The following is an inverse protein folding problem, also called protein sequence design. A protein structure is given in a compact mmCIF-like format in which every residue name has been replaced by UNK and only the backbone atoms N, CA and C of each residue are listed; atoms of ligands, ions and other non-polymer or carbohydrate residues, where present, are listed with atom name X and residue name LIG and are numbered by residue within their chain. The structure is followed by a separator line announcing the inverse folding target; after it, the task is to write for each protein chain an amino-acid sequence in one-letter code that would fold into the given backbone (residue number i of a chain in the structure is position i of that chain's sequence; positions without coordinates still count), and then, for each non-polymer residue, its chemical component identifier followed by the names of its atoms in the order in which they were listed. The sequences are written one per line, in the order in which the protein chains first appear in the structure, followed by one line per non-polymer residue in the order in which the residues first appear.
data_IF_610918130892
#
_entry.id   IF_610918130892
#
_cell.length_a   1.000
_cell.length_b   1.000
_cell.length_c   1.000
_cell.angle_alpha   90.00
_cell.angle_beta   90.00
_cell.angle_gamma   90.00
#
_symmetry.space_group_name_H-M   'P 1'
#
loop_
_entity.id
_entity.type
_entity.pdbx_description
1 polymer ?
#
# COMPACT_ATOMS: atom_id res chain seq x y z
N UNK A 1 -3.56 13.34 -13.36
CA UNK A 1 -3.60 12.72 -12.29
C UNK A 1 -2.48 11.67 -11.75
N UNK A 2 -1.75 11.54 -11.03
CA UNK A 2 -0.74 10.51 -10.83
C UNK A 2 -1.15 9.03 -10.50
N UNK A 3 -0.54 8.34 -10.91
CA UNK A 3 -0.97 6.77 -10.99
C UNK A 3 -0.54 6.38 -9.37
N UNK A 4 -1.23 6.00 -8.50
CA UNK A 4 -1.07 5.92 -7.11
C UNK A 4 -1.18 4.44 -6.86
N UNK A 5 -0.25 4.16 -5.27
CA UNK A 5 0.00 2.79 -5.65
C UNK A 5 -0.61 2.60 -3.91
N UNK A 6 -1.87 1.88 -3.55
CA UNK A 6 -2.62 1.52 -2.92
C UNK A 6 -2.24 0.74 -1.51
N UNK A 7 -2.15 1.44 -0.74
CA UNK A 7 -1.66 0.35 0.64
C UNK A 7 -2.74 -0.71 0.86
N UNK A 8 -1.91 -1.38 2.15
CA UNK A 8 -3.19 -2.64 2.03
C UNK A 8 -4.25 -2.05 2.93
N UNK A 9 -4.01 -0.97 3.76
CA UNK A 9 -5.61 -0.48 4.39
C UNK A 9 -6.59 0.11 3.64
N UNK A 10 -6.01 0.50 2.34
CA UNK A 10 -7.14 1.97 1.79
C UNK A 10 -7.57 0.37 0.90
N UNK A 11 -7.00 -0.86 0.48
CA UNK A 11 -7.44 -1.30 -0.56
C UNK A 11 -8.48 -2.51 0.34
N UNK A 12 -8.45 -2.86 0.99
CA UNK A 12 -9.08 -3.28 2.23
C UNK A 12 -10.33 -2.58 2.39
N UNK A 13 -10.50 -1.20 2.68
CA UNK A 13 -11.80 -0.57 2.36
C UNK A 13 -12.79 -0.42 1.17
N UNK A 14 -11.68 -0.51 -0.11
CA UNK A 14 -12.32 -0.75 -1.06
C UNK A 14 -12.75 -1.63 -1.36
N UNK A 15 -12.49 -3.32 -0.68
CA UNK A 15 -12.94 -4.79 -0.74
C UNK A 15 -14.25 -4.61 0.32
N UNK A 16 -14.46 -3.86 1.20
CA UNK A 16 -15.67 -3.67 2.54
C UNK A 16 -16.72 -2.47 2.03
N UNK A 17 -16.33 -2.25 0.72
CA UNK A 17 -17.37 -0.86 0.17
C UNK A 17 -18.18 -0.23 1.36
N UNK A 18 -17.42 -0.15 2.21
CA UNK A 18 -18.33 0.60 3.29
C UNK A 18 -18.41 2.85 3.48
N UNK A 19 -16.64 3.05 3.14
CA UNK A 19 -16.32 3.77 3.04
C UNK A 19 -16.80 4.64 2.04
N UNK A 20 -17.66 5.72 1.64
CA UNK A 20 -17.88 6.63 0.82
C UNK A 20 -16.87 7.38 0.01
N UNK A 21 -15.85 7.67 0.78
CA UNK A 21 -14.56 8.38 0.49
C UNK A 21 -14.16 7.51 -0.59
N UNK A 22 -13.61 6.70 0.12
CA UNK A 22 -12.70 5.62 -0.81
C UNK A 22 -13.74 4.95 -1.82
N UNK A 23 -14.99 4.71 -1.76
CA UNK A 23 -15.47 4.23 -3.07
C UNK A 23 -15.80 5.22 -4.16
N UNK A 24 -15.96 6.34 -3.46
CA UNK A 24 -15.40 7.75 -4.82
C UNK A 24 -14.12 7.71 -5.17
N UNK A 25 -13.33 7.74 -4.53
CA UNK A 25 -11.74 7.85 -5.12
C UNK A 25 -11.82 6.60 -5.79
N UNK A 26 -12.30 5.09 -5.79
CA UNK A 26 -11.54 3.90 -6.59
C UNK A 26 -12.41 4.16 -7.63
N UNK A 27 -13.52 4.46 -7.93
CA UNK A 27 -14.38 4.49 -8.98
C UNK A 27 -13.71 5.84 -9.79
N UNK A 28 -13.80 6.72 -9.26
CA UNK A 28 -12.55 7.72 -10.24
C UNK A 28 -11.53 7.38 -10.72
N UNK A 29 -10.83 7.11 -9.79
CA UNK A 29 -9.50 5.77 -10.06
C UNK A 29 -9.26 5.04 -10.97
N UNK A 30 -10.53 3.93 -10.73
CA UNK A 30 -10.07 3.01 -12.26
C UNK A 30 -11.07 3.34 -13.07
N UNK A 31 -11.91 4.71 -13.61
CA UNK A 31 -12.34 5.65 -14.70
C UNK A 31 -10.94 5.52 -15.57
N UNK A 32 -10.07 6.31 -14.93
CA UNK A 32 -9.40 7.07 -14.87
C UNK A 32 -8.05 5.79 -16.06
N UNK A 33 -7.62 5.00 -14.80
CA UNK A 33 -6.63 4.12 -14.82
C UNK A 33 -7.29 2.34 -15.58
N UNK A 34 -8.07 2.06 -15.37
CA UNK A 34 -8.28 0.95 -15.46
C UNK A 34 -7.94 -0.36 -14.81
N UNK A 35 -7.47 0.35 -14.11
CA UNK A 35 -7.06 -1.00 -12.59
C UNK A 35 -6.42 -0.33 -11.60
N UNK A 36 -6.16 -0.98 -10.62
CA UNK A 36 -5.34 -0.45 -9.32
C UNK A 36 -3.92 -1.15 -9.41
N UNK A 37 -3.03 -0.61 -8.88
CA UNK A 37 -1.86 -0.90 -8.60
C UNK A 37 -1.85 -1.02 -7.28
N UNK A 38 -1.35 -2.46 -6.66
CA UNK A 38 -0.68 -3.13 -5.66
C UNK A 38 0.72 -3.77 -5.74
N UNK A 39 1.32 -3.60 -4.58
CA UNK A 39 2.50 -4.24 -4.36
C UNK A 39 1.73 -5.73 -3.55
N UNK A 40 3.03 -6.69 -4.01
CA UNK A 40 3.10 -8.19 -3.52
C UNK A 40 3.15 -7.87 -1.75
N UNK A 41 3.29 -6.98 -1.12
CA UNK A 41 3.36 -6.92 0.40
C UNK A 41 1.92 -7.07 0.63
N UNK A 42 1.46 -6.03 -0.04
CA UNK A 42 -0.48 -5.77 -0.07
C UNK A 42 -0.88 -7.36 0.04
N UNK A 43 -0.81 -8.00 -1.50
CA UNK A 43 -0.99 -9.46 -1.43
C UNK A 43 -1.31 -10.33 -0.22
N UNK A 44 0.52 -10.36 0.24
CA UNK A 44 0.50 -11.31 1.11
C UNK A 44 -0.22 -10.87 2.50
N UNK A 45 -0.94 -9.36 2.78
CA UNK A 45 -0.88 -9.44 4.16
C UNK A 45 -2.51 -9.39 3.90
N UNK A 46 -2.85 -9.39 2.79
CA UNK A 46 -4.56 -9.52 2.38
C UNK A 46 -4.74 -10.91 2.45
N UNK A 47 -4.33 -11.98 1.94
CA UNK A 47 -4.11 -13.50 1.77
C UNK A 47 -4.07 -13.54 3.75
N UNK A 48 -2.69 -13.15 4.39
CA UNK A 48 -2.24 -13.46 5.79
C UNK A 48 -4.01 -13.18 6.59
N UNK A 49 -4.24 -12.43 6.52
CA UNK A 49 -5.75 -11.43 7.19
C UNK A 49 -6.89 -12.37 6.93
N UNK A 50 -7.45 -12.84 5.56
CA UNK A 50 -8.70 -13.75 5.59
C UNK A 50 -8.11 -15.53 6.23
N UNK A 51 -6.92 -15.43 5.72
CA UNK A 51 -6.74 -17.02 5.89
C UNK A 51 -6.99 -17.07 7.80
N UNK A 52 -6.52 -16.54 8.51
CA UNK A 52 -6.23 -16.70 9.90
C UNK A 52 -7.95 -16.14 10.37
N UNK A 53 -8.52 -15.55 9.78
CA UNK A 53 -10.16 -15.52 10.25
C UNK A 53 -10.82 -16.73 9.42
N UNK A 54 -10.30 -17.59 8.79
CA UNK A 54 -10.63 -18.83 8.25
C UNK A 54 -11.96 -17.87 6.92
N UNK A 55 -11.52 -17.37 6.06
CA UNK A 55 -12.55 -16.87 4.84
C UNK A 55 -12.07 -16.83 3.80
N UNK A 56 -11.89 -18.14 3.64
CA UNK A 56 -11.59 -18.89 2.39
C UNK A 56 -11.96 -18.08 0.79
N UNK A 57 -13.38 -18.02 1.20
CA UNK A 57 -14.23 -17.36 -0.17
C UNK A 57 -13.83 -15.90 -0.29
N UNK A 58 -13.75 -15.47 1.04
CA UNK A 58 -12.84 -14.17 0.52
C UNK A 58 -11.62 -13.97 0.06
N UNK A 59 -11.08 -14.80 0.62
CA UNK A 59 -9.53 -14.79 0.14
C UNK A 59 -9.58 -15.09 -1.70
N UNK A 60 -10.19 -16.52 -1.97
CA UNK A 60 -10.04 -16.64 -3.26
C UNK A 60 -10.53 -15.81 -4.19
N UNK A 61 -11.48 -14.60 -3.85
CA UNK A 61 -12.33 -13.31 -4.29
C UNK A 61 -11.29 -12.98 -4.32
N UNK A 62 -10.76 -12.26 -3.54
CA UNK A 62 -9.74 -11.34 -3.22
C UNK A 62 -8.51 -11.72 -4.56
N UNK A 63 -8.14 -13.15 -4.79
CA UNK A 63 -7.10 -13.42 -5.76
C UNK A 63 -7.46 -13.31 -7.45
N UNK A 64 -8.88 -13.58 -7.24
CA UNK A 64 -9.25 -13.12 -8.65
C UNK A 64 -9.21 -11.76 -8.76
N UNK A 65 -9.58 -11.07 -7.93
CA UNK A 65 -9.55 -9.81 -8.20
C UNK A 65 -7.61 -9.31 -8.29
N UNK A 66 -7.07 -9.59 -7.92
CA UNK A 66 -5.15 -9.40 -8.50
C UNK A 66 -4.87 -9.66 -9.65
N UNK A 67 -5.54 -10.71 -10.35
CA UNK A 67 -5.58 -11.00 -11.58
C UNK A 67 -5.94 -9.78 -12.58
N UNK A 68 -6.97 -8.49 -12.00
CA UNK A 68 -6.62 -7.70 -12.88
C UNK A 68 -6.08 -6.23 -12.57
N UNK A 69 -5.38 -6.40 -11.64
CA UNK A 69 -4.73 -5.66 -11.08
C UNK A 69 -2.78 -5.21 -11.10
N UNK A 70 -2.35 -4.42 -11.50
CA UNK A 70 -1.13 -3.92 -11.56
C UNK A 70 -0.08 -4.39 -10.20
N UNK A 71 0.40 -5.40 -10.05
CA UNK A 71 1.24 -5.94 -9.32
C UNK A 71 2.82 -6.04 -9.01
N UNK A 72 3.10 -4.76 -8.13
CA UNK A 72 4.32 -4.57 -8.17
C UNK A 72 5.32 -5.30 -7.38
N UNK A 73 6.79 -5.70 -7.52
CA UNK A 73 7.29 -6.58 -6.54
C UNK A 73 8.47 -5.84 -6.27
N UNK A 74 8.62 -6.67 -4.68
CA UNK A 74 9.52 -5.64 -3.82
C UNK A 74 11.45 -6.70 -4.85
N UNK A 75 11.98 -5.72 -5.37
CA UNK A 75 12.66 -6.01 -6.48
C UNK A 75 14.08 -5.78 -5.76
N UNK A 76 15.28 -6.03 -6.01
CA UNK A 76 16.41 -5.64 -5.43
C UNK A 76 16.71 -4.67 -5.49
N UNK A 77 16.04 -3.42 -6.04
CA UNK A 77 16.06 -1.48 -5.73
C UNK A 77 15.24 -1.24 -4.86
N UNK A 78 14.45 -1.86 -4.85
CA UNK A 78 13.37 -1.24 -3.86
C UNK A 78 13.93 -1.81 -2.36
N UNK A 79 14.37 -3.09 -2.38
CA UNK A 79 15.01 -4.09 -0.79
C UNK A 79 16.22 -3.19 -0.74
N UNK A 80 17.14 -2.32 -1.48
CA UNK A 80 17.88 -1.91 -0.74
C UNK A 80 17.47 -0.34 -0.06
N UNK A 81 16.22 0.37 -0.83
CA UNK A 81 15.78 1.42 -0.55
C UNK A 81 15.35 1.18 1.24
N UNK A 82 14.36 0.17 1.32
CA UNK A 82 13.69 -1.10 2.16
C UNK A 82 14.57 -0.90 3.96
N UNK A 83 15.99 -1.41 2.98
CA UNK A 83 16.62 -1.74 4.32
C UNK A 83 17.42 -0.90 4.81
N UNK A 84 17.79 0.68 4.26
CA UNK A 84 18.02 1.71 4.57
C UNK A 84 16.94 2.30 5.24
N UNK A 85 15.70 2.34 4.99
CA UNK A 85 14.77 2.97 5.84
C UNK A 85 14.28 2.48 6.98
N UNK A 86 15.01 1.34 7.08
CA UNK A 86 14.43 -0.15 8.14
C UNK A 86 15.94 0.71 8.93
N UNK A 87 16.87 0.61 8.56
CA UNK A 87 18.02 0.99 9.54
C UNK A 87 18.16 2.11 9.85
N UNK A 88 17.61 3.02 9.38
CA UNK A 88 17.36 4.96 9.95
C UNK A 88 16.46 5.32 10.64
N UNK A 89 15.51 4.25 10.14
CA UNK A 89 14.12 4.29 11.93
C UNK A 89 14.65 3.40 13.26
N UNK A 90 15.52 2.69 12.68
CA UNK A 90 16.31 1.58 13.88
C UNK A 90 16.99 2.59 14.69
N UNK A 91 17.94 3.32 13.93
CA UNK A 91 19.09 4.08 14.45
C UNK A 91 18.45 5.60 15.02
N UNK A 92 17.32 5.62 14.52
CA UNK A 92 16.38 7.30 15.52
C UNK A 92 15.72 6.55 16.63
N UNK A 93 15.49 5.65 17.16
CA UNK A 93 14.84 4.81 18.26
C UNK A 93 13.38 5.00 17.46
N UNK A 94 13.18 4.43 16.22
CA UNK A 94 11.63 4.71 15.63
C UNK A 94 11.19 3.25 14.93
N UNK A 95 11.62 2.44 15.37
CA UNK A 95 11.21 0.89 15.10
C UNK A 95 9.71 1.04 14.57
N UNK A 96 9.53 0.61 12.42
CA UNK A 96 8.49 0.22 12.11
C UNK A 96 8.54 -1.06 12.09
N UNK A 97 8.12 -1.87 13.04
CA UNK A 97 8.32 -3.42 12.95
C UNK A 97 7.26 -4.54 12.07
N UNK A 98 6.79 -3.55 10.72
CA UNK A 98 5.66 -3.73 9.60
C UNK A 98 6.66 -3.83 8.29
N UNK A 99 5.66 -4.24 7.00
CA UNK A 99 5.64 -3.69 6.00
C UNK A 99 5.90 -2.19 5.27
N UNK A 100 5.50 -1.59 6.24
CA UNK A 100 5.63 0.40 5.43
C UNK A 100 6.75 0.56 4.83
N UNK A 101 8.11 0.36 5.69
CA UNK A 101 9.07 0.32 4.95
C UNK A 101 9.23 -0.18 3.26
N UNK A 102 8.69 -1.53 3.29
CA UNK A 102 9.19 -2.38 1.90
C UNK A 102 7.97 -1.08 0.91
N UNK A 103 6.57 -1.33 1.10
CA UNK A 103 5.60 -0.68 0.64
C UNK A 103 6.13 0.92 0.33
N UNK A 104 6.56 1.71 1.27
CA UNK A 104 7.20 3.18 1.08
C UNK A 104 8.62 2.80 0.18
N UNK A 105 8.80 1.82 -0.18
CA UNK A 105 10.64 1.62 -0.98
C UNK A 105 9.77 1.02 -2.53
N UNK A 106 8.35 0.43 -2.84
CA UNK A 106 8.18 0.36 -3.60
C UNK A 106 7.34 1.40 -4.29
N UNK A 107 6.84 2.42 -3.76
CA UNK A 107 6.38 3.72 -4.08
C UNK A 107 7.60 4.37 -4.31
N UNK A 108 8.50 4.81 -3.99
CA UNK A 108 9.52 5.09 -4.12
C UNK A 108 10.68 4.98 -5.54
N UNK A 109 10.72 3.75 -6.08
CA UNK A 109 10.97 3.27 -7.11
C UNK A 109 10.44 3.71 -8.38
N UNK A 110 9.22 3.52 -8.14
CA UNK A 110 8.28 3.83 -9.40
C UNK A 110 8.02 5.01 -9.14
N UNK A 111 8.10 6.08 -8.13
CA UNK A 111 7.75 7.75 -8.46
C UNK A 111 6.44 7.91 -7.85
N UNK A 112 5.75 6.91 -7.99
CA UNK A 112 3.96 6.69 -7.04
C UNK A 112 4.07 7.62 -6.07
N UNK A 113 2.52 7.74 -5.86
CA UNK A 113 1.95 8.51 -4.87
C UNK A 113 1.61 7.06 -3.86
N UNK A 114 2.01 7.09 -2.46
CA UNK A 114 0.82 6.05 -2.03
C UNK A 114 0.05 7.00 -1.22
N UNK A 115 -1.26 6.19 -1.41
CA UNK A 115 -2.35 6.13 -0.76
C UNK A 115 -2.79 5.39 0.48
N UNK A 116 -2.73 6.05 1.76
CA UNK A 116 -2.42 5.13 2.99
C UNK A 116 -3.37 6.13 4.18
N UNK A 117 -3.78 5.17 5.19
CA UNK A 117 -4.77 5.87 6.55
C UNK A 117 -3.66 6.13 7.47
N UNK A 118 -2.16 5.05 7.46
CA UNK A 118 -1.13 4.97 8.32
C UNK A 118 -0.01 6.25 8.52
N UNK A 119 -0.97 7.25 8.07
CA UNK A 119 -0.41 8.86 7.50
C UNK A 119 1.21 9.01 8.61
N UNK A 120 0.67 8.54 9.73
CA UNK A 120 2.08 8.50 11.26
C UNK A 120 2.75 7.92 10.52
N UNK A 121 2.59 6.52 10.08
CA UNK A 121 3.91 5.94 10.44
C UNK A 121 5.02 5.92 8.91
N UNK A 122 4.11 6.79 7.46
CA UNK A 122 4.81 7.37 6.86
C UNK A 122 5.17 8.75 6.74
N UNK A 123 5.21 9.38 7.75
CA UNK A 123 5.24 10.87 7.94
C UNK A 123 6.63 10.29 8.62
N UNK A 124 7.14 9.60 9.39
CA UNK A 124 8.92 9.11 9.88
C UNK A 124 9.13 9.00 9.01
N UNK A 125 8.81 8.20 7.90
CA UNK A 125 9.45 7.74 6.78
C UNK A 125 10.39 9.09 6.15
N UNK A 126 9.00 10.20 5.78
CA UNK A 126 9.12 11.36 5.04
C UNK A 126 10.50 12.33 5.81
N UNK A 127 9.92 12.56 7.39
CA UNK A 127 11.00 13.36 8.50
C UNK A 127 12.36 12.49 8.35
N UNK A 128 13.11 11.39 7.64
CA UNK A 128 14.37 11.15 7.41
C UNK A 128 14.77 11.18 6.33
N UNK A 129 14.13 12.19 5.31
CA UNK A 129 14.23 12.44 4.07
C UNK A 129 14.25 11.68 2.41
N UNK A 130 13.51 10.78 2.82
CA UNK A 130 12.81 10.14 1.86
C UNK A 130 11.93 10.90 0.95
N UNK A 131 11.78 11.19 -0.26
CA UNK A 131 10.77 12.12 -0.46
C UNK A 131 9.49 11.29 -1.12
N UNK A 132 8.72 11.13 -0.69
CA UNK A 132 7.94 9.71 -0.84
C UNK A 132 6.60 10.99 -0.41
N UNK A 133 5.53 10.53 -1.24
CA UNK A 133 4.35 11.28 -1.45
C UNK A 133 3.04 10.46 -1.28
N UNK A 134 2.88 11.02 -0.07
CA UNK A 134 1.12 10.38 0.23
C UNK A 134 -0.07 11.12 0.15
N UNK A 135 -1.41 10.40 0.66
CA UNK A 135 -2.40 11.15 -0.24
C UNK A 135 -3.53 9.73 1.14
N UNK A 136 -4.82 9.97 1.32
CA UNK A 136 -5.31 9.42 2.19
C UNK A 136 -6.79 9.41 1.58
N UNK A 137 -7.16 8.40 0.89
CA UNK A 137 -8.30 8.12 0.46
C UNK A 137 -9.78 8.19 1.24
N UNK A 138 -9.21 7.96 2.44
CA UNK A 138 -10.33 7.67 3.46
C UNK A 138 -10.67 9.20 4.04
N UNK A 139 -10.13 9.98 3.62
CA UNK A 139 -10.69 11.46 4.09
C UNK A 139 -10.54 12.63 2.78
N UNK A 140 -11.07 13.74 2.88
CA UNK A 140 -11.12 14.68 1.26
C UNK A 140 -10.13 15.72 1.61
#
# INVERSE_FOLDING_TARGET
MKKILLDTDIFSEILKKKNPNVILKAENYRNLFGFFTLSTITVLEIVKGFHKVNREEKLLKFLSTVTTAEILTLNVKSAEIAGRIYADLERTGQPVGRADPMIAAIALEHGLILSTGNTEHYQRIKDLGYNLETENWKSF
#
